data_IF_399844801445
#
_entry.id   IF_399844801445
#
_cell.length_a   1.000
_cell.length_b   1.000
_cell.length_c   1.000
_cell.angle_alpha   90.00
_cell.angle_beta   90.00
_cell.angle_gamma   90.00
#
_symmetry.space_group_name_H-M   'P 1'
#
loop_
_entity.id
_entity.type
_entity.pdbx_description
1 polymer ?
#
# COMPACT_ATOMS: atom_id res chain seq x y z
N UNK A 1 -7.64 -50.12 -29.67
CA UNK A 1 -8.07 -48.76 -28.49
C UNK A 1 -7.02 -48.68 -27.66
N UNK A 2 -6.04 -48.87 -27.20
CA UNK A 2 -5.14 -47.66 -26.29
C UNK A 2 -4.30 -46.69 -26.96
N UNK A 3 -4.19 -46.62 -28.34
CA UNK A 3 -3.21 -45.71 -28.73
C UNK A 3 -3.94 -44.49 -29.09
N UNK A 4 -5.32 -44.48 -28.97
CA UNK A 4 -6.42 -42.73 -29.16
C UNK A 4 -6.46 -42.84 -27.77
N UNK A 5 -6.46 -43.20 -26.95
CA UNK A 5 -6.22 -43.13 -25.54
C UNK A 5 -5.25 -42.35 -24.97
N UNK A 6 -3.76 -42.67 -25.55
CA UNK A 6 -2.51 -42.48 -25.12
C UNK A 6 -2.37 -41.01 -25.64
N UNK A 7 -2.81 -41.06 -26.92
CA UNK A 7 -2.77 -39.84 -27.39
C UNK A 7 -3.84 -38.47 -27.05
N UNK A 8 -4.71 -38.89 -26.56
CA UNK A 8 -5.70 -37.72 -25.75
C UNK A 8 -4.84 -37.55 -24.54
N UNK A 9 -4.09 -38.29 -23.32
CA UNK A 9 -3.50 -37.95 -22.14
C UNK A 9 -2.33 -37.54 -22.60
N UNK A 10 -1.53 -37.63 -23.59
CA UNK A 10 -0.63 -36.76 -23.67
C UNK A 10 -0.63 -34.98 -24.02
N UNK A 11 -1.76 -35.15 -24.87
CA UNK A 11 -2.23 -33.48 -25.17
C UNK A 11 -3.01 -33.09 -23.99
N UNK A 12 -3.48 -33.74 -23.61
CA UNK A 12 -4.31 -33.06 -21.98
C UNK A 12 -2.94 -32.72 -21.02
N UNK A 13 -2.25 -33.52 -20.53
CA UNK A 13 -0.73 -32.91 -20.38
C UNK A 13 0.16 -31.86 -20.57
N UNK A 14 0.58 -31.85 -22.06
CA UNK A 14 1.09 -30.71 -22.96
C UNK A 14 0.25 -29.81 -22.72
N UNK A 15 -1.29 -29.92 -23.20
CA UNK A 15 -2.12 -28.37 -23.05
C UNK A 15 -1.74 -27.93 -21.17
N UNK A 16 -2.09 -28.82 -20.37
CA UNK A 16 -1.86 -28.61 -19.10
C UNK A 16 -0.37 -27.74 -18.51
N UNK A 17 0.50 -28.43 -18.66
CA UNK A 17 1.67 -27.82 -19.19
C UNK A 17 2.39 -26.50 -19.46
N UNK A 18 1.59 -26.16 -21.06
CA UNK A 18 1.48 -25.00 -21.55
C UNK A 18 0.22 -23.77 -20.49
N UNK A 19 -0.26 -24.31 -20.66
CA UNK A 19 -1.33 -23.56 -19.48
C UNK A 19 -0.80 -23.45 -18.24
N UNK A 20 0.30 -24.20 -17.62
CA UNK A 20 0.67 -23.76 -16.22
C UNK A 20 2.45 -22.73 -16.66
N UNK A 21 2.74 -22.87 -17.59
CA UNK A 21 4.12 -22.36 -18.27
C UNK A 21 3.77 -21.02 -18.77
N UNK A 22 2.59 -21.07 -19.11
CA UNK A 22 2.44 -19.44 -19.34
C UNK A 22 1.63 -18.50 -18.11
N UNK A 23 1.94 -18.88 -17.12
CA UNK A 23 1.13 -17.71 -16.15
C UNK A 23 2.82 -16.79 -15.94
N UNK A 24 3.30 -15.91 -16.61
CA UNK A 24 3.87 -14.74 -16.42
C UNK A 24 3.35 -14.57 -14.84
N UNK A 25 4.91 -14.84 -14.49
CA UNK A 25 5.33 -14.16 -12.93
C UNK A 25 5.03 -13.29 -12.66
N UNK A 26 3.96 -12.54 -11.89
CA UNK A 26 3.70 -11.25 -11.83
C UNK A 26 4.88 -10.05 -11.64
N UNK A 27 4.70 -9.14 -12.44
CA UNK A 27 6.09 -8.24 -12.76
C UNK A 27 6.04 -7.67 -11.45
N UNK A 28 5.62 -7.89 -9.96
CA UNK A 28 5.31 -7.15 -8.78
C UNK A 28 5.99 -8.02 -7.70
N UNK A 29 6.03 -7.25 -6.28
CA UNK A 29 6.26 -7.94 -5.00
C UNK A 29 5.09 -7.28 -4.27
N UNK A 30 4.38 -7.75 -3.36
CA UNK A 30 3.25 -7.16 -2.28
C UNK A 30 4.55 -7.45 -0.79
N UNK A 31 4.05 -6.14 -0.18
CA UNK A 31 4.09 -5.68 1.41
C UNK A 31 3.08 -5.76 1.98
N UNK A 32 3.27 -6.35 2.93
CA UNK A 32 2.05 -5.91 4.06
C UNK A 32 2.86 -5.13 5.73
N UNK A 33 2.54 -3.79 5.75
CA UNK A 33 2.61 -3.09 7.08
C UNK A 33 2.17 -3.14 7.68
N UNK A 34 2.24 -4.27 9.08
CA UNK A 34 2.12 -4.49 10.18
C UNK A 34 2.82 -3.93 11.50
N UNK A 35 1.80 -3.73 12.55
CA UNK A 35 2.77 -3.92 13.97
C UNK A 35 3.52 -5.54 14.21
N UNK A 36 4.18 -5.64 15.19
CA UNK A 36 4.54 -6.85 15.85
C UNK A 36 3.19 -6.97 16.72
N UNK A 37 3.31 -6.08 17.46
CA UNK A 37 1.56 -6.77 18.71
C UNK A 37 0.62 -6.87 17.83
N UNK A 38 0.20 -6.59 16.50
CA UNK A 38 -0.90 -6.83 15.00
C UNK A 38 -0.96 -8.65 14.85
N UNK A 39 -0.85 -9.06 15.91
CA UNK A 39 -0.99 -10.97 15.16
C UNK A 39 -2.11 -11.02 14.66
N UNK A 40 -3.45 -10.35 15.39
CA UNK A 40 -4.85 -11.26 14.47
C UNK A 40 -5.18 -9.96 13.21
N UNK A 41 -4.54 -8.87 13.02
CA UNK A 41 -4.88 -8.16 11.51
C UNK A 41 -3.77 -8.77 10.72
N UNK A 42 -2.39 -9.33 11.05
CA UNK A 42 -1.88 -9.98 10.13
C UNK A 42 -2.31 -11.10 9.46
N UNK A 43 -2.75 -12.07 10.59
CA UNK A 43 -3.20 -13.52 10.50
C UNK A 43 -4.29 -13.42 9.40
N UNK A 44 -5.17 -12.77 10.01
CA UNK A 44 -6.60 -12.09 9.00
C UNK A 44 -5.89 -11.87 7.33
N UNK A 45 -5.20 -11.12 7.24
CA UNK A 45 -4.80 -10.99 6.10
C UNK A 45 -4.07 -12.20 5.39
N UNK A 46 -2.86 -12.93 5.53
CA UNK A 46 -2.39 -13.88 5.78
C UNK A 46 -3.70 -15.06 4.95
N UNK A 47 -4.52 -14.88 5.78
CA UNK A 47 -5.55 -16.29 5.79
C UNK A 47 -6.39 -16.33 4.29
N UNK A 48 -6.35 -14.71 3.81
CA UNK A 48 -6.66 -14.51 2.68
C UNK A 48 -5.85 -14.11 1.45
N UNK A 49 -4.38 -14.51 1.67
CA UNK A 49 -3.73 -14.11 0.75
C UNK A 49 -3.19 -15.18 0.02
N UNK A 50 -3.45 -15.83 -1.04
CA UNK A 50 -3.42 -17.04 -2.06
C UNK A 50 -1.80 -17.33 -2.54
N UNK A 51 -0.56 -16.75 -1.92
CA UNK A 51 0.55 -16.75 -2.26
C UNK A 51 0.97 -16.58 -3.71
N UNK A 52 -0.18 -16.25 -4.72
CA UNK A 52 0.47 -15.78 -5.81
C UNK A 52 1.48 -15.11 -6.07
N UNK A 53 1.54 -14.25 -5.72
CA UNK A 53 2.09 -13.11 -5.68
C UNK A 53 3.53 -13.34 -4.47
N UNK A 54 4.87 -12.92 -4.43
CA UNK A 54 5.38 -12.99 -2.94
C UNK A 54 4.94 -11.67 -2.54
N UNK A 55 4.78 -11.90 -1.34
CA UNK A 55 4.64 -11.15 -0.20
C UNK A 55 6.21 -11.25 0.98
N UNK A 56 6.19 -9.76 1.02
CA UNK A 56 7.31 -9.36 2.45
C UNK A 56 6.50 -8.84 3.44
N UNK A 57 6.74 -9.45 4.49
CA UNK A 57 6.34 -8.32 6.01
C UNK A 57 7.10 -7.13 6.45
N UNK A 58 6.70 -5.86 6.56
CA UNK A 58 7.30 -5.04 7.33
C UNK A 58 6.57 -4.81 8.64
N UNK A 59 7.43 -4.93 9.59
CA UNK A 59 6.99 -4.71 11.18
C UNK A 59 7.68 -3.29 11.57
N UNK A 60 6.46 -2.09 11.09
CA UNK A 60 6.05 -0.91 12.04
C UNK A 60 6.63 -1.20 13.30
N UNK A 61 7.15 0.09 13.32
CA UNK A 61 7.56 0.99 14.88
C UNK A 61 6.62 1.19 15.85
N UNK A 62 5.88 0.67 16.84
CA UNK A 62 5.08 1.07 17.64
C UNK A 62 5.13 2.79 18.39
N UNK A 63 5.28 3.27 17.72
CA UNK A 63 6.03 5.11 18.14
C UNK A 63 4.62 5.45 18.95
N UNK A 64 3.69 5.10 19.48
CA UNK A 64 3.01 5.48 20.64
C UNK A 64 3.50 4.87 22.08
N UNK A 65 4.56 4.63 22.18
CA UNK A 65 5.44 4.13 22.69
C UNK A 65 6.57 5.35 22.95
N UNK A 66 6.74 6.36 23.77
CA UNK A 66 7.52 7.31 23.87
C UNK A 66 9.08 6.88 23.31
N UNK A 67 9.36 6.60 23.69
CA UNK A 67 10.82 5.64 23.48
C UNK A 67 10.90 5.66 21.98
N UNK A 68 9.99 4.64 21.30
CA UNK A 68 10.30 4.82 20.13
C UNK A 68 9.88 5.93 19.26
N UNK A 69 9.56 6.81 19.24
CA UNK A 69 8.56 8.39 18.71
C UNK A 69 10.02 9.03 18.59
N UNK A 70 10.92 9.08 19.69
CA UNK A 70 11.97 9.61 20.13
C UNK A 70 12.81 9.30 19.42
N UNK A 71 13.09 8.37 18.64
CA UNK A 71 14.74 7.92 17.51
C UNK A 71 13.85 8.59 16.39
N UNK A 72 12.74 9.20 16.17
CA UNK A 72 12.59 10.06 15.20
C UNK A 72 12.59 11.32 14.81
N UNK A 73 12.58 12.06 15.78
CA UNK A 73 12.76 12.95 16.18
C UNK A 73 13.31 14.16 15.46
N UNK A 74 14.32 13.64 15.10
CA UNK A 74 14.97 14.74 14.17
C UNK A 74 14.77 15.02 13.22
N UNK A 75 14.25 14.26 12.39
CA UNK A 75 13.77 14.16 11.19
C UNK A 75 12.16 14.32 11.10
N UNK A 76 11.74 14.78 12.19
CA UNK A 76 10.53 15.24 12.34
C UNK A 76 10.30 16.88 12.47
N UNK A 77 9.48 17.60 11.60
CA UNK A 77 9.15 19.43 12.14
C UNK A 77 9.30 19.05 13.79
N UNK A 78 9.89 20.10 14.40
CA UNK A 78 9.50 20.15 15.71
C UNK A 78 8.26 21.11 16.33
N UNK A 79 7.27 21.67 15.41
CA UNK A 79 6.11 21.88 16.16
C UNK A 79 5.03 20.86 16.01
N UNK A 80 5.18 20.07 14.48
CA UNK A 80 4.70 18.63 14.72
C UNK A 80 4.65 17.75 15.45
N UNK A 81 6.24 17.69 15.88
CA UNK A 81 6.51 16.79 17.23
C UNK A 81 6.32 16.79 18.49
N UNK A 82 6.20 18.43 18.77
CA UNK A 82 5.33 19.10 19.64
C UNK A 82 4.43 18.70 19.93
N UNK A 83 3.31 18.96 18.62
CA UNK A 83 1.90 18.64 18.85
C UNK A 83 1.53 17.07 19.31
N UNK A 84 2.53 16.60 18.81
CA UNK A 84 2.04 15.29 18.93
C UNK A 84 2.19 14.54 20.63
N UNK A 85 3.33 15.26 21.28
CA UNK A 85 3.53 14.90 22.43
C UNK A 85 2.40 15.59 23.27
N UNK A 86 2.06 16.98 22.86
CA UNK A 86 0.35 17.60 23.52
C UNK A 86 -0.25 16.26 23.28
N UNK A 87 -0.93 15.93 22.66
CA UNK A 87 -1.65 14.60 22.40
C UNK A 87 -1.56 13.24 23.37
N UNK A 88 -0.38 13.24 23.24
CA UNK A 88 -0.12 12.14 23.44
C UNK A 88 -0.21 12.18 25.54
N UNK A 89 0.22 13.62 26.40
CA UNK A 89 0.05 14.01 27.35
C UNK A 89 -1.46 14.38 27.29
N UNK A 90 -1.87 15.04 27.18
CA UNK A 90 -3.39 15.16 27.31
C UNK A 90 -4.09 14.10 27.54
N UNK A 91 -5.32 14.11 28.70
CA UNK A 91 -6.06 12.91 29.34
C UNK A 91 -6.92 13.02 28.48
N UNK A 92 -7.58 13.71 27.81
CA UNK A 92 -8.88 14.17 27.19
C UNK A 92 -8.42 13.99 25.70
N UNK A 93 -8.21 12.70 25.64
CA UNK A 93 -7.48 12.13 24.51
C UNK A 93 -8.99 12.11 23.23
N UNK A 94 -9.88 12.51 23.58
CA UNK A 94 -11.50 12.33 22.59
C UNK A 94 -11.68 13.43 21.67
N UNK A 95 -10.49 13.71 21.06
CA UNK A 95 -10.93 14.64 19.77
C UNK A 95 -11.96 13.63 18.02
N UNK A 96 -12.47 14.41 17.78
CA UNK A 96 -13.51 13.60 16.99
C UNK A 96 -12.59 14.02 15.16
N UNK A 97 -11.22 14.43 15.67
CA UNK A 97 -10.98 14.80 14.49
C UNK A 97 -9.71 13.94 13.88
N UNK A 98 -9.61 13.25 12.71
CA UNK A 98 -8.90 11.92 12.49
C UNK A 98 -7.67 13.00 11.77
N UNK A 99 -7.48 14.55 11.82
CA UNK A 99 -6.38 15.40 10.53
C UNK A 99 -5.48 15.40 11.95
N UNK A 100 -5.07 15.50 12.92
CA UNK A 100 -4.29 15.43 14.19
C UNK A 100 -3.10 14.40 14.20
N UNK A 101 -1.70 14.97 13.87
CA UNK A 101 -1.15 14.56 13.78
C UNK A 101 -0.09 13.85 15.17
N UNK A 102 -0.39 12.55 15.61
CA UNK A 102 0.07 12.10 17.02
C UNK A 102 1.19 11.11 16.81
N UNK A 103 1.87 10.35 18.09
CA UNK A 103 2.95 10.05 17.87
C UNK A 103 2.51 8.43 16.73
N UNK A 104 1.41 7.65 16.86
CA UNK A 104 1.09 6.93 15.96
C UNK A 104 1.39 6.81 14.54
N UNK A 105 1.18 8.47 14.00
CA UNK A 105 1.54 8.74 12.89
C UNK A 105 3.21 8.34 12.54
N UNK A 106 3.80 9.01 13.10
CA UNK A 106 5.05 8.95 13.32
C UNK A 106 5.49 7.45 12.80
N UNK A 107 4.85 6.62 13.46
CA UNK A 107 5.33 4.85 13.04
C UNK A 107 4.56 4.41 11.78
N UNK A 108 3.41 5.31 11.76
CA UNK A 108 2.37 4.46 10.03
C UNK A 108 3.68 5.42 8.94
N UNK A 109 3.81 6.80 9.53
CA UNK A 109 4.82 7.55 8.34
C UNK A 109 6.34 6.50 8.21
N UNK A 110 6.82 6.18 9.21
CA UNK A 110 8.18 5.71 8.53
C UNK A 110 8.06 4.20 8.53
N UNK A 111 6.57 3.52 8.66
CA UNK A 111 6.89 2.35 7.89
C UNK A 111 6.77 2.63 6.83
N UNK A 112 6.03 3.31 5.77
CA UNK A 112 5.63 3.80 4.46
C UNK A 112 7.00 3.90 3.97
N UNK A 113 7.73 4.71 4.71
CA UNK A 113 9.62 4.81 4.20
C UNK A 113 10.33 3.86 4.35
N UNK A 114 10.11 2.40 5.12
CA UNK A 114 10.96 1.39 5.38
C UNK A 114 9.90 0.41 4.17
N UNK A 115 9.19 0.91 3.37
CA UNK A 115 8.29 -0.18 2.46
C UNK A 115 9.34 0.49 1.01
N UNK A 116 8.90 2.26 0.74
CA UNK A 116 10.12 2.51 0.14
C UNK A 116 11.74 2.17 0.15
N UNK A 117 12.00 1.90 1.32
CA UNK A 117 13.65 1.80 1.10
C UNK A 117 13.71 0.69 0.56
N UNK A 118 13.21 -0.62 1.10
CA UNK A 118 13.04 -1.98 0.36
C UNK A 118 12.90 -2.03 -0.82
N UNK A 119 12.25 -1.54 -1.39
CA UNK A 119 11.92 -1.27 -2.54
C UNK A 119 12.98 -1.03 -3.61
N UNK A 120 13.84 0.09 -2.98
CA UNK A 120 14.55 0.56 -3.61
C UNK A 120 15.83 0.00 -3.60
N UNK A 121 16.32 -0.66 -2.38
CA UNK A 121 17.36 -1.89 -2.25
C UNK A 121 17.44 -3.06 -2.96
N UNK A 122 16.19 -3.48 -3.29
CA UNK A 122 15.85 -4.81 -3.78
C UNK A 122 15.85 -4.56 -5.07
N UNK A 123 15.90 -3.40 -5.90
CA UNK A 123 15.62 -2.94 -7.79
C UNK A 123 14.28 -3.69 -7.59
N UNK A 124 13.59 -3.67 -7.22
CA UNK A 124 12.33 -3.94 -7.76
C UNK A 124 11.68 -2.71 -8.97
N UNK A 125 10.85 -2.90 -9.80
CA UNK A 125 10.43 -2.48 -10.78
C UNK A 125 9.06 -1.66 -10.31
N UNK A 126 8.04 -2.51 -9.46
CA UNK A 126 6.87 -2.76 -9.24
C UNK A 126 6.65 -3.02 -7.72
N UNK A 127 5.95 -2.31 -6.82
CA UNK A 127 5.83 -2.91 -5.54
C UNK A 127 4.10 -2.78 -5.39
N UNK A 128 3.59 -3.49 -4.36
CA UNK A 128 2.32 -3.20 -4.02
C UNK A 128 2.15 -2.87 -2.35
N UNK A 129 2.02 -2.13 -1.42
CA UNK A 129 2.13 -2.26 -0.06
C UNK A 129 0.29 -2.32 0.28
N UNK A 130 0.10 -2.78 1.52
CA UNK A 130 -0.54 -3.33 1.93
C UNK A 130 -0.83 -3.39 3.72
N UNK A 131 -1.66 -1.90 4.54
CA UNK A 131 -1.60 -1.96 5.46
C UNK A 131 -2.30 -3.53 5.88
N UNK A 132 -2.34 -3.80 7.48
CA UNK A 132 -2.86 -4.63 8.38
C UNK A 132 -4.25 -4.93 8.04
N UNK A 133 -4.68 -3.89 8.09
CA UNK A 133 -6.21 -3.68 8.09
C UNK A 133 -7.14 -3.86 6.64
N UNK A 134 -6.45 -4.03 5.73
CA UNK A 134 -6.78 -4.60 4.33
C UNK A 134 -7.38 -6.43 4.68
N UNK A 135 -8.24 -6.50 4.00
CA UNK A 135 -8.77 -7.85 3.80
C UNK A 135 -9.33 -8.34 2.07
N UNK A 136 -8.20 -9.38 1.80
CA UNK A 136 -8.65 -9.67 0.30
C UNK A 136 -10.26 -10.42 0.04
N UNK A 137 -10.82 -10.33 -0.49
CA UNK A 137 -11.91 -11.00 -0.72
C UNK A 137 -12.08 -11.97 -1.83
N UNK A 138 -11.42 -11.29 -2.96
CA UNK A 138 -11.25 -11.68 -3.78
C UNK A 138 -9.64 -12.16 -4.49
N UNK A 139 -8.93 -12.64 -5.22
CA UNK A 139 -8.14 -13.07 -5.34
C UNK A 139 -7.95 -12.32 -6.78
N UNK A 140 -8.87 -11.95 -7.46
CA UNK A 140 -8.88 -11.58 -8.87
C UNK A 140 -7.71 -9.23 -8.60
N UNK A 141 -7.92 -9.25 -7.24
CA UNK A 141 -7.19 -8.40 -7.02
C UNK A 141 -5.66 -8.16 -7.89
N UNK A 142 -4.96 -9.49 -7.89
CA UNK A 142 -4.11 -9.46 -7.89
C UNK A 142 -3.53 -9.09 -9.32
N UNK A 143 -4.87 -10.29 -10.56
CA UNK A 143 -5.13 -9.48 -11.76
C UNK A 143 -5.05 -8.07 -12.29
N UNK A 144 -6.27 -7.51 -11.48
CA UNK A 144 -6.58 -6.30 -11.44
C UNK A 144 -4.98 -5.12 -11.71
N UNK A 145 -4.62 -5.37 -10.25
CA UNK A 145 -3.13 -4.69 -9.99
C UNK A 145 -2.28 -4.85 -11.80
N UNK A 146 -2.20 -6.30 -11.75
CA UNK A 146 -1.02 -6.68 -13.11
C UNK A 146 -1.80 -5.84 -14.25
N UNK A 147 -2.63 -5.73 -14.08
CA UNK A 147 -3.46 -5.23 -15.90
C UNK A 147 -3.51 -3.16 -15.21
N UNK A 148 -3.24 -2.59 -14.19
CA UNK A 148 -2.99 -1.44 -13.99
C UNK A 148 -1.13 -1.35 -14.81
N UNK A 149 -0.71 -2.45 -14.14
CA UNK A 149 0.99 -2.61 -14.67
C UNK A 149 1.10 -2.32 -16.69
N UNK A 150 0.50 -3.54 -17.08
CA UNK A 150 0.47 -4.09 -18.38
C UNK A 150 -0.63 -2.62 -18.92
N UNK A 151 -1.36 -1.57 -18.75
CA UNK A 151 -1.58 -0.17 -19.17
C UNK A 151 -1.01 0.78 -19.06
N UNK A 152 0.02 0.79 -17.68
CA UNK A 152 0.39 2.36 -17.90
C UNK A 152 2.33 1.76 -17.81
N UNK A 153 2.90 0.81 -17.61
CA UNK A 153 4.56 0.69 -18.44
C UNK A 153 4.69 1.41 -17.32
N UNK A 154 5.44 2.43 -17.70
CA UNK A 154 6.36 3.14 -16.92
C UNK A 154 5.98 4.58 -16.53
N UNK A 155 4.69 5.26 -17.43
CA UNK A 155 3.66 6.02 -17.12
C UNK A 155 2.87 6.20 -15.70
N UNK A 156 3.37 5.99 -14.63
CA UNK A 156 2.73 6.60 -13.30
C UNK A 156 3.91 6.63 -12.35
N UNK A 157 3.54 7.22 -11.58
CA UNK A 157 4.55 6.99 -10.22
C UNK A 157 3.44 6.14 -8.81
N UNK A 158 2.45 6.43 -8.91
CA UNK A 158 1.64 5.63 -7.85
C UNK A 158 0.38 5.44 -8.70
N UNK A 159 -0.88 4.24 -8.08
CA UNK A 159 -1.83 3.42 -8.25
C UNK A 159 -2.56 3.32 -7.12
N UNK A 160 -3.29 4.45 -6.42
CA UNK A 160 -4.37 3.33 -5.02
C UNK A 160 -5.59 2.86 -5.70
N UNK A 161 -5.41 2.13 -4.47
CA UNK A 161 -6.68 0.89 -4.96
C UNK A 161 -7.75 0.75 -3.41
N UNK A 162 -7.78 1.74 -2.96
CA UNK A 162 -8.53 2.29 -1.97
C UNK A 162 -8.18 3.84 -1.39
N UNK A 163 -9.46 4.25 -1.19
CA UNK A 163 -9.22 5.70 -0.61
C UNK A 163 -10.29 6.06 -0.03
N UNK A 164 -10.04 6.91 0.88
CA UNK A 164 -11.10 7.81 2.13
C UNK A 164 -11.64 8.68 1.08
N UNK A 165 -11.10 9.95 0.63
CA UNK A 165 -11.71 11.12 -0.23
C UNK A 165 -10.73 10.94 -1.78
N UNK A 166 -11.21 11.41 -2.60
CA UNK A 166 -10.03 11.94 -3.73
C UNK A 166 -10.80 12.91 -4.42
N UNK A 167 -10.09 13.43 -5.58
CA UNK A 167 -10.11 14.61 -6.16
C UNK A 167 -10.04 14.49 -7.45
N UNK A 168 -10.81 13.43 -8.74
CA UNK A 168 -10.28 13.14 -9.82
C UNK A 168 -9.98 14.81 -10.67
N UNK A 169 -9.25 14.24 -11.63
CA UNK A 169 -8.34 15.39 -12.93
C UNK A 169 -9.39 14.45 -14.43
N UNK A 170 -10.64 15.36 -14.24
CA UNK A 170 -11.76 15.39 -15.38
C UNK A 170 -11.51 14.96 -16.12
N UNK A 171 -9.99 15.67 -16.44
CA UNK A 171 -9.84 15.64 -18.29
C UNK A 171 -9.37 14.36 -18.72
N UNK A 172 -8.89 13.40 -17.94
CA UNK A 172 -8.42 11.84 -17.69
C UNK A 172 -8.83 10.58 -17.49
N UNK A 173 -10.23 11.16 -17.54
CA UNK A 173 -10.79 9.64 -17.01
C UNK A 173 -10.99 8.65 -18.17
N UNK A 174 -10.35 7.52 -17.92
CA UNK A 174 -10.33 6.93 -19.01
C UNK A 174 -11.30 5.31 -18.76
N UNK A 175 -11.68 4.82 -20.33
CA UNK A 175 -13.25 3.85 -20.09
C UNK A 175 -12.57 2.66 -19.03
N UNK A 176 -11.25 2.47 -18.57
CA UNK A 176 -10.72 1.36 -17.84
C UNK A 176 -11.32 1.42 -16.72
N UNK A 177 -12.04 2.46 -15.84
CA UNK A 177 -11.68 2.54 -14.44
C UNK A 177 -10.74 3.31 -14.01
N UNK A 178 -9.68 3.36 -14.33
CA UNK A 178 -8.82 4.02 -14.26
C UNK A 178 -8.78 5.31 -14.46
N UNK A 179 -8.61 6.27 -12.90
CA UNK A 179 -8.76 7.38 -12.70
C UNK A 179 -7.24 8.37 -12.63
N UNK A 180 -6.73 9.82 -13.12
CA UNK A 180 -5.74 10.38 -12.76
C UNK A 180 -6.61 10.90 -11.47
N UNK A 181 -5.70 11.34 -10.23
CA UNK A 181 -6.31 11.97 -9.62
C UNK A 181 -5.10 13.46 -9.68
N UNK A 182 -5.81 14.89 -9.11
CA UNK A 182 -4.98 15.60 -8.30
C UNK A 182 -5.14 15.59 -6.86
N UNK A 183 -6.02 14.53 -6.19
CA UNK A 183 -5.80 14.40 -4.68
C UNK A 183 -6.36 12.88 -4.41
N UNK A 184 -5.43 12.58 -3.54
CA UNK A 184 -6.04 11.42 -2.65
C UNK A 184 -5.61 10.82 -1.62
N UNK A 185 -6.41 10.80 -0.18
CA UNK A 185 -6.38 10.73 0.52
C UNK A 185 -6.09 8.58 1.35
N UNK A 186 -5.36 8.32 2.05
CA UNK A 186 -5.20 6.97 2.53
C UNK A 186 -4.19 6.48 1.69
N UNK A 187 -3.81 5.84 2.87
CA UNK A 187 -2.54 4.76 2.53
C UNK A 187 -2.33 3.17 2.16
N UNK A 188 -3.89 2.72 2.59
CA UNK A 188 -4.24 1.14 2.86
C UNK A 188 -3.77 0.24 2.20
N UNK A 189 -4.19 0.78 0.78
CA UNK A 189 -3.33 0.20 -0.44
C UNK A 189 -3.15 0.83 -1.55
N UNK A 190 -1.85 0.93 -2.07
CA UNK A 190 -1.17 1.37 -3.42
C UNK A 190 -0.33 0.69 -4.11
N UNK A 191 0.11 0.55 -5.42
CA UNK A 191 0.86 0.29 -6.16
C UNK A 191 1.57 1.46 -6.46
N UNK A 192 3.14 1.42 -6.48
CA UNK A 192 4.28 2.45 -6.96
C UNK A 192 4.84 1.86 -8.32
N UNK A 193 5.21 2.72 -8.73
CA UNK A 193 6.87 2.57 -10.15
C UNK A 193 7.90 3.12 -9.09
N UNK A 194 8.60 2.16 -8.98
CA UNK A 194 10.01 2.31 -7.81
C UNK A 194 10.56 3.07 -8.32
N UNK A 195 11.63 3.31 -9.50
CA UNK A 195 12.18 3.78 -9.90
C UNK A 195 11.55 5.05 -10.41
N UNK A 196 10.55 5.30 -10.67
CA UNK A 196 9.94 6.92 -10.73
C UNK A 196 9.47 7.52 -9.00
N UNK A 197 9.10 6.72 -8.05
CA UNK A 197 9.40 7.54 -7.01
C UNK A 197 10.48 7.83 -6.59
N UNK A 198 11.84 7.32 -6.58
CA UNK A 198 13.23 7.42 -6.27
C UNK A 198 13.38 9.23 -6.15
N UNK A 199 12.62 9.35 -7.17
CA UNK A 199 13.14 11.15 -7.20
C UNK A 199 12.50 12.30 -6.33
N UNK A 200 10.96 11.31 -6.12
CA UNK A 200 9.91 12.41 -4.76
C UNK A 200 10.60 11.89 -3.08
N UNK A 201 11.35 10.74 -3.06
CA UNK A 201 11.42 10.28 -1.56
C UNK A 201 12.27 11.16 -0.52
N UNK A 202 13.17 12.06 -1.33
CA UNK A 202 13.77 12.84 -0.26
C UNK A 202 12.67 14.51 0.22
N UNK A 203 11.52 14.25 -0.69
CA UNK A 203 10.48 15.30 -0.01
C UNK A 203 9.36 14.74 0.81
N UNK A 204 9.87 13.16 1.40
CA UNK A 204 9.09 13.01 2.32
C UNK A 204 9.67 13.07 3.58
N UNK A 205 10.76 14.27 3.78
CA UNK A 205 11.83 14.32 5.19
C UNK A 205 11.83 16.34 4.94
N UNK A 206 11.45 16.56 5.83
CA UNK A 206 11.13 16.59 7.34
C UNK A 206 9.55 15.74 7.30
N UNK A 207 8.97 15.14 8.42
CA UNK A 207 7.82 14.66 8.61
C UNK A 207 7.39 16.46 9.14
N UNK A 208 6.71 16.41 8.69
CA UNK A 208 5.53 18.00 8.99
C UNK A 208 4.00 17.62 8.40
N UNK A 209 3.55 16.12 8.06
CA UNK A 209 2.40 16.04 7.93
C UNK A 209 2.17 14.61 8.35
N UNK A 210 0.97 14.06 7.75
CA UNK A 210 0.49 12.62 7.61
C UNK A 210 1.17 12.06 6.29
N UNK A 211 1.52 10.69 6.19
CA UNK A 211 2.28 10.00 4.77
C UNK A 211 1.11 10.18 3.60
N UNK A 212 -0.14 10.20 3.85
CA UNK A 212 -0.80 10.41 2.85
C UNK A 212 -1.04 11.69 2.03
N UNK A 213 -0.80 12.83 3.56
CA UNK A 213 -0.65 14.50 3.26
C UNK A 213 0.53 14.85 1.93
N UNK A 214 1.60 14.25 2.05
CA UNK A 214 2.78 14.34 1.35
C UNK A 214 2.92 13.19 -0.10
N UNK A 215 1.40 12.52 -0.48
CA UNK A 215 1.49 12.08 -1.54
C UNK A 215 0.70 13.32 -2.30
N UNK A 216 -0.04 14.15 -1.55
CA UNK A 216 -0.22 15.12 -1.82
C UNK A 216 0.96 16.48 -2.84
N UNK A 217 1.87 16.18 -1.71
CA UNK A 217 2.50 17.02 -1.52
C UNK A 217 3.80 16.64 -3.27
N UNK A 218 3.80 15.59 -3.66
CA UNK A 218 4.40 15.30 -4.29
C UNK A 218 3.48 14.83 -5.51
N UNK A 219 2.14 14.79 -5.58
CA UNK A 219 1.24 15.31 -6.95
C UNK A 219 1.16 16.48 -7.40
N UNK A 220 1.26 17.45 -6.35
CA UNK A 220 1.36 19.16 -6.63
C UNK A 220 2.95 19.06 -7.36
N UNK A 221 4.15 18.49 -7.48
CA UNK A 221 5.23 18.02 -7.78
C UNK A 221 5.16 17.54 -9.10
N UNK A 222 3.54 17.45 -9.49
CA UNK A 222 3.43 16.70 -11.16
C UNK A 222 3.56 15.25 -10.98
N UNK A 223 4.08 14.58 -9.94
CA UNK A 223 3.90 13.08 -10.25
C UNK A 223 2.11 12.40 -10.68
N UNK A 224 2.55 11.27 -11.07
CA UNK A 224 1.12 11.09 -12.20
C UNK A 224 0.57 9.88 -11.18
N UNK A 225 -0.18 10.23 -10.30
CA UNK A 225 -0.51 9.42 -9.58
C UNK A 225 -2.43 8.95 -10.01
N UNK A 226 -2.67 7.74 -10.05
CA UNK A 226 -3.94 7.48 -10.25
C UNK A 226 -4.55 6.71 -9.03
N UNK A 227 -5.99 6.42 -9.77
CA UNK A 227 -6.96 5.73 -8.47
C UNK A 227 -7.63 4.42 -9.19
N UNK A 228 -7.52 3.47 -8.79
CA UNK A 228 -8.83 1.92 -9.31
C UNK A 228 -9.35 1.88 -8.73
N UNK A 229 -10.92 1.50 -8.55
CA UNK A 229 -11.51 1.07 -7.38
C UNK A 229 -11.26 -0.18 -7.28
N UNK A 230 -11.03 -0.71 -6.15
CA UNK A 230 -10.84 -2.44 -5.57
C UNK A 230 -11.81 -2.88 -4.73
N UNK A 231 -12.81 -2.49 -4.39
CA UNK A 231 -13.14 -2.42 -3.22
C UNK A 231 -14.54 -3.58 -3.44
N UNK A 232 -14.72 -4.27 -4.69
CA UNK A 232 -15.18 -5.54 -4.99
C UNK A 232 -14.60 -6.74 -4.68
N UNK A 233 -12.73 -6.35 -4.54
CA UNK A 233 -11.88 -7.57 -4.20
C UNK A 233 -11.31 -7.32 -3.02
N UNK A 234 -11.54 -5.82 -2.09
CA UNK A 234 -11.06 -5.33 -1.02
C UNK A 234 -12.15 -4.67 -0.22
N UNK A 235 -11.54 -5.12 0.92
CA UNK A 235 -11.99 -4.05 2.37
C UNK A 235 -11.28 -3.93 3.32
N UNK A 236 -11.71 -2.98 3.94
CA UNK A 236 -11.10 -2.22 5.05
C UNK A 236 -11.92 -3.22 6.09
N UNK A 237 -11.30 -3.55 7.12
CA UNK A 237 -11.41 -4.26 8.57
C UNK A 237 -11.31 -3.07 9.20
N UNK A 238 -12.65 -2.86 10.02
CA UNK A 238 -12.98 -1.59 11.12
C UNK A 238 -13.14 -2.21 12.61
N UNK A 239 -12.74 -3.38 12.75
CA UNK A 239 -13.59 -4.34 14.07
C UNK A 239 -12.38 -3.55 14.94
N UNK A 240 -11.41 -3.56 14.93
CA UNK A 240 -10.28 -3.19 16.02
C UNK A 240 -9.76 -2.02 15.57
N UNK A 241 -9.19 -1.23 16.72
CA UNK A 241 -9.07 0.40 17.21
C UNK A 241 -8.11 0.51 15.94
N UNK A 242 -7.75 1.69 14.95
CA UNK A 242 -6.63 2.47 14.23
C UNK A 242 -5.42 2.18 15.35
N UNK A 243 -4.38 1.60 15.02
CA UNK A 243 -2.98 1.71 15.31
C UNK A 243 -2.27 2.91 15.60
N UNK A 244 -2.97 4.22 14.48
CA UNK A 244 -2.46 5.52 14.76
C UNK A 244 -3.04 5.87 15.91
N UNK A 245 -4.21 5.59 16.69
CA UNK A 245 -4.78 6.03 18.07
C UNK A 245 -6.05 7.05 17.63
N UNK A 246 -6.66 7.12 16.06
CA UNK A 246 -7.43 7.95 16.11
C UNK A 246 -9.20 6.62 16.30
N UNK A 247 -9.83 6.79 17.38
CA UNK A 247 -10.41 6.11 17.92
C UNK A 247 -11.92 7.02 17.76
#
# INVERSE_FOLDING_TARGET
MIVPILLVLVLVLVLVLVLTHTRKKPEYKCFLLTLETSAYRREKFLDHYDGSVPLEIIYGTDTRKLENAKKYQKIIEPNYYREALKLHYNANKTRPDITYFNLGAIGCYMGHMDFYRRCFDQNLKYAVIFEDNVVIKDTRVYREIQDVINKKGDDFEMCFFHCLSRYPDKESAEKSGLERVKWISSTKCYLIHVDNMKKYYKHFFPIDNHVDMKHEDIIARGARVYYKDLRHCLHIDRTHNSTIGHS
#
